data_IF_458162182451
#
_entry.id   IF_458162182451
#
_cell.length_a   1.000
_cell.length_b   1.000
_cell.length_c   1.000
_cell.angle_alpha   90.00
_cell.angle_beta   90.00
_cell.angle_gamma   90.00
#
_symmetry.space_group_name_H-M   'P 1'
#
loop_
_entity.id
_entity.type
_entity.pdbx_description
1 polymer ?
#
# COMPACT_ATOMS: atom_id res chain seq x y z
N UNK A 1 25.99 -15.03 -7.75
CA UNK A 1 24.87 -14.45 -6.98
C UNK A 1 23.56 -15.38 -6.78
N UNK A 2 23.34 -16.51 -6.11
CA UNK A 2 22.29 -17.05 -6.39
C UNK A 2 21.25 -16.41 -5.64
N UNK A 3 20.15 -16.31 -6.76
CA UNK A 3 18.81 -15.20 -6.71
C UNK A 3 18.17 -16.08 -5.80
N UNK A 4 17.59 -15.53 -4.39
CA UNK A 4 16.51 -15.99 -3.48
C UNK A 4 15.31 -16.14 -4.33
N UNK A 5 15.11 -16.91 -4.74
CA UNK A 5 13.65 -16.21 -5.93
C UNK A 5 12.86 -16.29 -4.42
N UNK A 6 12.38 -17.23 -3.32
CA UNK A 6 11.51 -17.35 -2.68
C UNK A 6 11.45 -15.60 -1.37
N UNK A 7 12.72 -15.15 -1.60
CA UNK A 7 12.76 -13.96 -0.71
C UNK A 7 12.22 -12.83 -1.81
N UNK A 8 12.49 -12.85 -2.86
CA UNK A 8 12.06 -11.87 -4.07
C UNK A 8 10.57 -11.91 -3.79
N UNK A 9 10.04 -13.15 -4.16
CA UNK A 9 8.40 -12.95 -4.15
C UNK A 9 7.81 -12.71 -3.05
N UNK A 10 8.43 -12.93 -1.44
CA UNK A 10 7.90 -12.19 -0.47
C UNK A 10 7.75 -11.15 -0.32
N UNK A 11 9.20 -10.66 -0.67
CA UNK A 11 9.14 -9.04 -0.40
C UNK A 11 8.06 -8.21 -1.26
N UNK A 12 8.04 -8.72 -2.85
CA UNK A 12 7.04 -8.36 -3.54
C UNK A 12 5.84 -8.36 -3.08
N UNK A 13 5.15 -9.44 -2.77
CA UNK A 13 4.07 -10.00 -1.60
C UNK A 13 3.61 -8.60 -0.58
N UNK A 14 4.58 -8.81 0.26
CA UNK A 14 4.56 -7.91 1.49
C UNK A 14 4.83 -6.57 1.11
N UNK A 15 5.06 -5.71 -0.25
CA UNK A 15 4.81 -4.68 -0.50
C UNK A 15 3.40 -4.08 -0.80
N UNK A 16 2.91 -5.18 -2.15
CA UNK A 16 1.64 -5.13 -2.43
C UNK A 16 0.42 -5.10 -1.39
N UNK A 17 0.60 -6.09 -0.37
CA UNK A 17 -0.34 -5.71 0.93
C UNK A 17 -0.12 -4.62 1.66
N UNK A 18 1.27 -4.55 2.07
CA UNK A 18 1.08 -2.88 2.76
C UNK A 18 0.84 -1.52 1.51
N UNK A 19 1.14 -1.93 0.68
CA UNK A 19 0.87 -0.46 -0.48
C UNK A 19 -0.77 -0.52 -0.14
N UNK A 20 -1.75 -1.83 -0.47
CA UNK A 20 -3.23 -1.89 -0.48
C UNK A 20 -3.99 -1.60 -0.01
N UNK A 21 -3.21 -2.32 0.96
CA UNK A 21 -4.30 -2.33 3.13
C UNK A 21 -3.80 -1.93 3.69
N UNK A 22 -2.38 -0.94 3.53
CA UNK A 22 -2.42 -0.28 4.43
C UNK A 22 -2.12 1.74 4.05
N UNK A 23 -1.40 1.73 3.52
CA UNK A 23 -0.72 3.14 2.53
C UNK A 23 -2.11 3.32 2.03
N UNK A 24 -2.69 2.59 1.09
CA UNK A 24 -3.50 2.93 0.35
C UNK A 24 -5.05 3.66 1.11
N UNK A 25 -5.55 3.03 2.13
CA UNK A 25 -6.96 3.31 3.04
C UNK A 25 -6.43 4.55 3.88
N UNK A 26 -4.68 4.73 3.85
CA UNK A 26 -4.47 5.70 5.01
C UNK A 26 -4.46 6.98 4.24
N UNK A 27 -3.98 7.10 3.02
CA UNK A 27 -4.02 8.09 2.39
C UNK A 27 -5.04 8.74 2.00
N UNK A 28 -6.14 7.57 1.09
CA UNK A 28 -7.69 8.20 0.66
C UNK A 28 -8.01 8.75 2.08
N UNK A 29 -8.14 8.28 3.14
CA UNK A 29 -9.06 8.90 4.36
C UNK A 29 -8.73 9.76 4.42
N UNK A 30 -7.24 10.30 5.06
CA UNK A 30 -6.14 11.83 5.11
C UNK A 30 -7.27 12.70 4.22
N UNK A 31 -7.01 12.12 2.92
CA UNK A 31 -7.29 13.21 1.59
C UNK A 31 -8.76 13.74 1.75
N UNK A 32 -9.65 12.76 2.46
CA UNK A 32 -11.25 12.82 2.38
C UNK A 32 -11.29 13.42 3.52
N UNK A 33 -10.58 13.08 4.66
CA UNK A 33 -10.76 14.23 5.88
C UNK A 33 -10.05 15.13 5.86
N UNK A 34 -9.61 15.87 5.45
CA UNK A 34 -8.91 17.22 4.81
C UNK A 34 -9.39 18.25 4.03
N UNK A 35 -10.10 17.38 3.26
CA UNK A 35 -11.60 17.87 2.41
C UNK A 35 -12.84 18.34 3.07
N UNK A 36 -13.23 17.96 4.02
CA UNK A 36 -14.29 18.42 4.93
C UNK A 36 -14.21 19.34 6.07
N UNK A 37 -15.18 20.05 6.50
CA UNK A 37 -15.41 21.09 7.52
C UNK A 37 -15.79 20.54 8.48
N UNK A 38 -14.96 20.86 9.73
CA UNK A 38 -15.41 20.62 11.23
C UNK A 38 -16.54 19.53 11.59
N UNK A 39 -16.06 18.45 12.35
CA UNK A 39 -16.69 17.92 13.24
C UNK A 39 -16.71 16.66 13.22
N UNK A 40 -16.59 16.02 12.01
CA UNK A 40 -16.27 14.22 11.58
C UNK A 40 -14.91 13.77 12.15
N UNK A 41 -15.08 12.55 12.65
CA UNK A 41 -13.65 11.51 13.07
C UNK A 41 -12.74 11.40 11.56
N UNK A 42 -11.51 11.17 11.84
CA UNK A 42 -10.97 10.66 10.36
C UNK A 42 -11.26 8.91 10.80
N UNK A 43 -11.54 8.47 11.54
CA UNK A 43 -11.75 6.93 11.48
C UNK A 43 -12.75 6.59 10.69
N UNK A 44 -14.09 7.72 11.05
CA UNK A 44 -14.87 7.04 9.73
C UNK A 44 -14.52 6.70 8.25
N UNK A 45 -14.02 8.08 7.79
CA UNK A 45 -12.85 8.04 6.69
C UNK A 45 -12.10 6.90 6.16
N UNK A 46 -11.75 6.44 7.33
CA UNK A 46 -10.77 5.82 7.50
C UNK A 46 -11.05 4.06 6.84
N UNK A 47 -12.20 3.80 7.42
CA UNK A 47 -13.65 2.60 7.65
C UNK A 47 -14.47 2.69 5.93
N UNK A 48 -14.42 3.86 4.89
CA UNK A 48 -14.94 3.88 4.71
C UNK A 48 -13.72 3.87 3.34
N UNK A 49 -12.62 4.16 3.07
CA UNK A 49 -11.54 3.65 2.43
C UNK A 49 -11.53 2.40 2.00
N UNK A 50 -11.59 1.66 3.50
CA UNK A 50 -11.19 0.42 3.42
C UNK A 50 -12.42 -0.58 2.95
N UNK A 51 -14.08 0.03 2.63
CA UNK A 51 -14.96 -0.36 1.91
C UNK A 51 -14.63 -0.31 0.77
N UNK A 52 -14.17 0.74 0.09
CA UNK A 52 -13.89 1.22 -0.79
C UNK A 52 -12.52 0.16 -1.60
N UNK A 53 -11.20 -0.17 -1.05
CA UNK A 53 -10.54 -1.12 -1.14
C UNK A 53 -10.92 -2.61 -1.33
N UNK A 54 -11.61 -2.87 -0.23
CA UNK A 54 -12.27 -5.12 -0.51
C UNK A 54 -13.47 -4.80 -1.54
N UNK A 55 -14.04 -3.60 -1.75
CA UNK A 55 -15.62 -3.80 -2.87
C UNK A 55 -14.70 -3.77 -4.35
N UNK A 56 -13.68 -3.86 -4.77
CA UNK A 56 -13.65 -3.41 -6.05
C UNK A 56 -14.13 -3.37 -6.73
N UNK A 57 -15.22 -2.41 -6.63
CA UNK A 57 -16.45 -2.07 -7.63
C UNK A 57 -16.34 -0.62 -8.12
N UNK A 58 -15.18 -0.20 -8.08
CA UNK A 58 -14.72 1.03 -8.96
C UNK A 58 -13.39 1.33 -9.53
N UNK A 59 -13.15 1.38 -10.96
CA UNK A 59 -11.90 1.31 -11.54
C UNK A 59 -10.92 2.33 -11.41
N UNK A 60 -11.37 3.58 -10.77
CA UNK A 60 -10.41 4.42 -10.23
C UNK A 60 -10.07 3.18 -8.65
N UNK A 61 -10.52 3.10 -7.55
CA UNK A 61 -10.15 2.27 -6.52
C UNK A 61 -8.97 1.44 -6.72
N UNK A 62 -9.85 0.66 -7.64
CA UNK A 62 -8.62 -0.74 -8.31
C UNK A 62 -7.43 -0.30 -9.28
N UNK A 63 -6.94 0.53 -9.99
CA UNK A 63 -6.09 1.67 -10.62
C UNK A 63 -5.38 2.50 -8.85
N UNK A 64 -5.81 2.72 -8.28
CA UNK A 64 -5.24 3.76 -6.98
C UNK A 64 -4.41 2.06 -6.11
N UNK A 65 -4.95 1.19 -6.28
CA UNK A 65 -4.68 -0.36 -5.32
C UNK A 65 -3.52 -0.62 -6.17
N UNK A 66 -3.46 -0.88 -7.69
CA UNK A 66 -2.28 -0.98 -8.23
C UNK A 66 -1.25 -0.15 -8.15
N UNK A 67 -1.54 0.90 -7.78
CA UNK A 67 -0.59 1.79 -8.12
C UNK A 67 0.44 1.78 -6.57
N UNK A 68 -0.20 1.78 -5.40
CA UNK A 68 0.22 1.60 -4.17
C UNK A 68 0.54 0.72 -3.99
N UNK A 69 0.11 -1.12 -4.56
CA UNK A 69 0.90 -1.93 -4.36
C UNK A 69 2.05 -2.27 -5.32
N UNK A 70 2.55 -1.55 -6.29
CA UNK A 70 3.14 -1.38 -7.45
C UNK A 70 4.76 -0.67 -6.59
N UNK A 71 4.47 0.28 -5.91
CA UNK A 71 5.04 1.76 -5.53
C UNK A 71 5.52 0.31 -4.04
N UNK A 72 4.82 0.32 -2.95
CA UNK A 72 5.25 -0.37 -2.08
C UNK A 72 6.20 -1.72 -2.42
N UNK A 73 6.01 -2.36 -3.46
CA UNK A 73 6.59 -3.49 -3.62
C UNK A 73 8.14 -2.91 -4.13
N UNK A 74 8.22 -2.07 -4.82
CA UNK A 74 9.57 -1.67 -5.37
C UNK A 74 10.12 -1.16 -4.35
N UNK A 75 9.82 -0.74 -3.57
CA UNK A 75 10.51 0.18 -2.22
C UNK A 75 10.57 -1.39 -1.30
N UNK A 76 10.17 -2.08 -1.54
CA UNK A 76 10.10 -3.12 -0.46
C UNK A 76 11.62 -3.98 -0.61
N UNK A 77 11.23 -4.30 -1.82
CA UNK A 77 12.44 -4.93 -2.95
C UNK A 77 13.78 -3.55 -2.75
N UNK A 78 13.81 -2.66 -3.20
CA UNK A 78 15.24 -1.48 -2.95
C UNK A 78 15.93 -2.07 -1.28
N UNK A 79 14.99 -2.37 -0.12
CA UNK A 79 15.46 -2.20 1.13
C UNK A 79 15.83 -3.34 1.15
N UNK A 80 15.29 -4.26 0.82
CA UNK A 80 15.79 -6.04 0.84
C UNK A 80 16.82 -5.98 0.16
N UNK A 81 17.21 -5.47 -1.11
CA UNK A 81 18.47 -5.32 -1.91
C UNK A 81 19.56 -4.71 -1.35
N UNK A 82 19.45 -3.86 -0.75
CA UNK A 82 20.36 -2.50 0.26
C UNK A 82 20.62 -3.90 1.54
N UNK A 83 19.99 -4.20 1.97
CA UNK A 83 20.35 -5.18 3.47
C UNK A 83 21.22 -6.22 3.09
N UNK A 84 20.93 -6.95 1.76
CA UNK A 84 21.87 -7.78 1.37
C UNK A 84 23.50 -7.11 0.88
N UNK A 85 23.59 -6.00 -0.17
CA UNK A 85 24.83 -5.57 0.00
C UNK A 85 25.52 -4.88 1.35
N UNK A 86 25.14 -4.77 2.15
CA UNK A 86 25.83 -4.77 3.49
C UNK A 86 25.76 -5.81 4.43
N UNK A 87 25.75 -6.71 4.00
CA UNK A 87 25.66 -8.27 5.01
C UNK A 87 26.99 -9.12 3.95
N UNK A 88 27.24 -8.63 3.33
CA UNK A 88 28.66 -9.11 1.88
C UNK A 88 29.50 -7.82 2.50
#
# INVERSE_FOLDING_TARGET
MKTNKKAIVLAVASGILLGVFVIQPITVSLHAFDSHVQGESWFSYLMDSYGQVLSFTDMKGTLLAMFYGVMAALFVMMITTKRRKKTE
#
